data_IF_506660309909
#
_entry.id   IF_506660309909
#
_cell.length_a   1.000
_cell.length_b   1.000
_cell.length_c   1.000
_cell.angle_alpha   90.00
_cell.angle_beta   90.00
_cell.angle_gamma   90.00
#
_symmetry.space_group_name_H-M   'P 1'
#
loop_
_entity.id
_entity.type
_entity.pdbx_description
1 polymer ?
#
# COMPACT_ATOMS: atom_id res chain seq x y z
N UNK A 1 10.59 7.12 -7.99
CA UNK A 1 9.03 8.06 -8.82
C UNK A 1 8.22 7.03 -9.74
N UNK A 2 6.96 7.03 -9.61
CA UNK A 2 5.93 6.82 -10.15
C UNK A 2 5.08 7.50 -10.75
N UNK A 3 4.87 7.14 -12.48
CA UNK A 3 4.48 8.61 -13.20
C UNK A 3 3.36 7.64 -13.71
N UNK A 4 1.95 8.33 -13.12
CA UNK A 4 0.51 7.52 -13.65
C UNK A 4 0.61 8.80 -14.70
N UNK A 5 0.14 8.54 -16.39
CA UNK A 5 -0.28 9.53 -17.44
C UNK A 5 -1.43 8.88 -17.86
N UNK A 6 -2.56 9.86 -18.02
CA UNK A 6 -3.79 9.52 -19.21
C UNK A 6 -4.56 7.83 -18.73
N UNK A 7 -4.59 7.71 -17.04
CA UNK A 7 -5.31 6.32 -16.87
C UNK A 7 -6.51 6.69 -17.06
N UNK A 8 -7.40 5.49 -17.86
CA UNK A 8 -8.71 5.51 -17.62
C UNK A 8 -9.17 4.62 -17.89
N UNK A 9 -10.53 4.28 -17.17
CA UNK A 9 -10.53 3.17 -16.90
C UNK A 9 -12.58 2.71 -16.88
N UNK A 10 -13.08 1.71 -17.71
CA UNK A 10 -14.85 1.76 -17.10
C UNK A 10 -14.92 -0.06 -16.94
N UNK A 11 -16.06 -0.02 -16.26
CA UNK A 11 -16.71 -1.27 -16.17
C UNK A 11 -18.05 -1.17 -16.49
N UNK A 12 -18.00 -1.63 -17.30
CA UNK A 12 -19.33 -1.67 -18.58
C UNK A 12 -20.02 -0.25 -19.06
N UNK A 13 -21.16 0.54 -18.67
CA UNK A 13 -20.80 2.07 -18.69
C UNK A 13 -20.18 2.70 -17.62
N UNK A 14 -20.24 2.09 -16.86
CA UNK A 14 -19.47 2.89 -15.49
C UNK A 14 -18.07 3.40 -15.64
N UNK A 15 -17.40 4.89 -15.46
CA UNK A 15 -16.19 5.34 -15.26
C UNK A 15 -16.09 5.36 -14.10
N UNK A 16 -14.73 4.34 -14.05
CA UNK A 16 -14.23 4.35 -12.49
C UNK A 16 -12.87 4.70 -12.65
N UNK A 17 -12.17 5.19 -13.02
CA UNK A 17 -10.68 6.32 -13.57
C UNK A 17 -10.74 7.03 -14.67
N UNK A 18 -10.76 8.07 -14.84
CA UNK A 18 -11.48 9.47 -15.65
C UNK A 18 -9.54 10.01 -15.75
N UNK A 19 -8.83 9.68 -16.28
CA UNK A 19 -7.93 10.76 -17.11
C UNK A 19 -7.00 10.79 -15.64
N UNK A 20 -6.72 9.90 -15.12
CA UNK A 20 -5.60 10.27 -13.82
C UNK A 20 -4.22 10.41 -14.38
N UNK A 21 -3.64 11.38 -13.72
CA UNK A 21 -2.47 11.86 -14.18
C UNK A 21 -1.97 12.56 -12.56
N UNK A 22 -0.56 11.44 -12.43
CA UNK A 22 -0.33 12.53 -11.52
C UNK A 22 1.30 11.37 -11.46
N UNK A 23 2.31 12.32 -9.97
CA UNK A 23 3.36 11.96 -10.01
C UNK A 23 3.71 11.37 -8.36
N UNK A 24 4.09 10.27 -8.38
CA UNK A 24 4.45 9.80 -6.93
C UNK A 24 5.92 10.38 -6.71
N UNK A 25 6.46 10.73 -5.45
CA UNK A 25 7.76 11.06 -5.28
C UNK A 25 8.40 9.57 -4.53
N UNK A 26 9.80 9.33 -4.84
CA UNK A 26 10.12 8.17 -4.60
C UNK A 26 10.51 8.54 -3.77
N UNK A 27 11.05 7.68 -2.82
CA UNK A 27 11.32 7.37 -1.19
C UNK A 27 9.78 8.00 -0.75
N UNK A 28 9.38 7.30 1.34
CA UNK A 28 8.67 7.85 1.89
C UNK A 28 7.21 7.13 1.44
N UNK A 29 6.37 7.00 2.12
CA UNK A 29 5.00 6.92 2.33
C UNK A 29 3.73 7.78 1.41
N UNK A 30 3.53 7.31 0.68
CA UNK A 30 2.27 7.82 -0.14
C UNK A 30 1.33 7.28 0.25
N UNK A 31 0.22 8.20 1.76
CA UNK A 31 -1.24 7.48 1.28
C UNK A 31 -2.44 7.74 0.17
N UNK A 32 -2.72 6.85 -0.15
CA UNK A 32 -3.85 7.10 -1.61
C UNK A 32 -5.32 6.85 -0.73
N UNK A 33 -6.11 8.16 -0.58
CA UNK A 33 -7.61 8.57 0.47
C UNK A 33 -8.50 9.43 -0.69
N UNK A 34 -9.23 8.85 -0.41
CA UNK A 34 -10.84 9.55 -0.59
C UNK A 34 -11.94 8.77 -0.23
N UNK A 35 -13.35 8.79 -0.93
CA UNK A 35 -14.48 8.25 -0.35
C UNK A 35 -14.46 6.88 -0.68
N UNK A 36 -15.33 5.99 -0.60
CA UNK A 36 -15.96 4.42 -1.24
C UNK A 36 -16.02 4.73 -2.68
N UNK A 37 -15.57 3.75 -3.46
CA UNK A 37 -15.80 4.48 -4.97
C UNK A 37 -15.16 4.92 -5.65
N UNK A 38 -14.13 6.02 -5.21
CA UNK A 38 -13.31 7.09 -5.67
C UNK A 38 -11.96 6.26 -6.61
N UNK A 39 -12.20 5.11 -6.71
CA UNK A 39 -11.26 4.29 -7.57
C UNK A 39 -10.09 4.41 -7.46
N UNK A 40 -9.61 4.20 -5.98
CA UNK A 40 -8.32 4.09 -4.96
C UNK A 40 -7.71 2.50 -5.57
N UNK A 41 -8.44 1.40 -5.00
CA UNK A 41 -7.60 0.43 -5.54
C UNK A 41 -8.25 -0.20 -6.39
N UNK A 42 -8.50 0.29 -7.42
CA UNK A 42 -8.83 0.16 -9.25
C UNK A 42 -7.61 0.27 -9.68
N UNK A 43 -7.20 2.05 -9.27
CA UNK A 43 -5.38 2.46 -9.43
C UNK A 43 -4.48 1.73 -9.13
N UNK A 44 -4.88 1.36 -8.01
CA UNK A 44 -3.55 0.83 -7.29
C UNK A 44 -3.19 -0.59 -7.77
N UNK A 45 -4.70 -1.38 -8.45
CA UNK A 45 -4.70 -2.72 -9.14
C UNK A 45 -4.17 -2.51 -10.87
N UNK A 46 -3.73 -0.98 -11.24
CA UNK A 46 -2.91 -1.33 -12.34
C UNK A 46 -2.08 -0.55 -12.50
N UNK A 47 -1.56 -0.14 -11.14
CA UNK A 47 -0.13 0.20 -11.00
C UNK A 47 0.48 -0.96 -10.83
N UNK A 48 -0.03 -2.25 -10.15
CA UNK A 48 0.54 -3.71 -9.90
C UNK A 48 0.36 -4.49 -11.01
N UNK A 49 -0.20 -3.79 -12.44
CA UNK A 49 -0.53 -4.70 -13.45
C UNK A 49 -1.14 -6.34 -13.28
N UNK A 50 -2.23 -6.49 -11.66
CA UNK A 50 -3.46 -7.37 -11.94
C UNK A 50 -4.18 -6.78 -13.02
N UNK A 51 -4.43 -6.33 -13.11
CA UNK A 51 -5.04 -5.98 -14.75
C UNK A 51 -4.72 -5.13 -15.77
N UNK A 52 -4.81 -5.25 -16.89
CA UNK A 52 -4.18 -4.75 -18.46
C UNK A 52 -4.53 -3.67 -18.72
N UNK A 53 -4.04 -2.47 -18.42
CA UNK A 53 -3.75 -0.99 -18.56
C UNK A 53 -4.64 -1.14 -20.14
N UNK A 54 -5.55 -0.45 -20.56
CA UNK A 54 -6.51 -0.05 -21.82
C UNK A 54 -5.77 1.02 -22.27
N UNK A 55 -5.58 2.05 -21.65
CA UNK A 55 -5.55 3.29 -21.87
C UNK A 55 -4.58 4.18 -20.84
N UNK A 56 -3.85 5.07 -21.04
CA UNK A 56 -2.71 5.82 -20.35
C UNK A 56 -1.57 4.82 -20.15
N UNK A 57 -0.70 5.37 -19.25
CA UNK A 57 0.94 4.74 -18.66
C UNK A 57 1.30 5.00 -17.70
N UNK A 58 2.17 3.92 -17.11
CA UNK A 58 2.32 3.54 -15.67
C UNK A 58 3.94 3.33 -15.48
N UNK A 59 4.47 4.38 -14.91
CA UNK A 59 6.20 3.37 -15.23
C UNK A 59 6.85 4.15 -13.46
N UNK A 60 7.67 2.52 -13.65
CA UNK A 60 8.30 2.83 -12.27
C UNK A 60 10.02 3.47 -12.60
N UNK A 61 10.30 4.52 -11.92
CA UNK A 61 11.71 4.63 -12.25
C UNK A 61 11.71 4.70 -14.06
N UNK A 62 11.01 5.17 -14.88
CA UNK A 62 11.05 5.21 -16.05
C UNK A 62 10.25 4.13 -16.99
N UNK A 63 10.47 2.87 -16.24
CA UNK A 63 10.48 1.39 -16.58
C UNK A 63 8.85 1.64 -16.62
N UNK A 64 8.09 1.00 -18.07
CA UNK A 64 6.61 0.80 -18.17
C UNK A 64 6.25 -0.17 -17.90
N UNK A 65 5.32 -0.47 -17.07
CA UNK A 65 4.74 -1.64 -16.17
C UNK A 65 3.94 -2.23 -17.16
N UNK A 66 3.58 -1.96 -18.45
CA UNK A 66 3.17 -2.68 -19.28
C UNK A 66 3.50 -3.63 -20.41
N UNK A 67 5.05 -3.22 -20.36
CA UNK A 67 6.10 -3.77 -21.28
C UNK A 67 6.98 -4.49 -20.47
N UNK A 68 7.35 -4.19 -19.52
CA UNK A 68 8.53 -4.42 -18.54
C UNK A 68 8.05 -5.92 -18.15
N UNK A 69 9.38 -6.88 -18.50
CA UNK A 69 9.01 -8.48 -18.34
C UNK A 69 8.48 -8.75 -16.80
N UNK A 70 7.75 -9.74 -16.64
CA UNK A 70 6.95 -9.87 -15.43
C UNK A 70 8.31 -10.43 -14.46
N UNK A 71 9.23 -10.93 -14.75
CA UNK A 71 10.42 -11.41 -13.63
C UNK A 71 10.91 -10.23 -13.15
N UNK A 72 11.18 -9.25 -14.21
CA UNK A 72 11.80 -7.78 -13.71
C UNK A 72 10.87 -7.07 -13.06
N UNK A 73 9.57 -6.85 -13.28
CA UNK A 73 8.44 -5.99 -12.88
C UNK A 73 8.33 -7.05 -11.08
N UNK A 74 8.91 -7.96 -11.18
CA UNK A 74 8.73 -8.68 -9.69
C UNK A 74 8.84 -8.74 -8.72
N UNK A 75 10.56 -8.02 -9.56
CA UNK A 75 11.81 -7.76 -8.59
C UNK A 75 11.81 -6.01 -8.08
N UNK A 76 10.98 -5.16 -8.80
CA UNK A 76 10.66 -3.94 -9.06
C UNK A 76 9.32 -3.41 -7.36
N UNK A 77 8.61 -3.95 -7.81
CA UNK A 77 7.53 -3.89 -7.02
C UNK A 77 6.65 -4.85 -6.34
N UNK A 78 6.20 -4.96 -5.11
CA UNK A 78 5.54 -6.02 -4.61
C UNK A 78 4.22 -5.50 -4.00
N UNK A 79 2.73 -6.02 -4.03
CA UNK A 79 1.43 -5.67 -3.58
C UNK A 79 0.79 -6.29 -2.53
N UNK A 80 0.27 -6.22 -1.77
CA UNK A 80 -0.69 -6.88 -0.64
C UNK A 80 -1.85 -6.12 -1.25
N UNK A 81 -3.22 -6.94 -1.94
CA UNK A 81 -4.51 -6.89 -2.15
C UNK A 81 -5.50 -6.92 -0.85
N UNK A 82 -6.87 -6.25 -0.97
CA UNK A 82 -7.48 -5.89 -0.41
C UNK A 82 -8.04 -8.00 0.32
N UNK A 83 -8.28 -8.50 -1.01
CA UNK A 83 -8.68 -9.83 -0.84
C UNK A 83 -7.56 -10.65 -0.28
N UNK A 84 -7.23 -11.57 0.76
CA UNK A 84 -6.49 -12.63 0.62
C UNK A 84 -6.98 -13.62 1.29
N UNK A 85 -7.57 -14.59 0.61
CA UNK A 85 -7.90 -15.58 0.51
C UNK A 85 -7.30 -16.91 0.58
N UNK A 86 -5.71 -16.77 1.51
CA UNK A 86 -5.25 -17.80 1.36
C UNK A 86 -6.27 -18.86 2.80
N UNK A 87 -6.30 -19.75 1.77
CA UNK A 87 -6.84 -21.38 2.87
C UNK A 87 -6.32 -22.00 3.07
N UNK A 88 -4.88 -22.12 1.91
CA UNK A 88 -4.26 -23.23 2.52
C UNK A 88 -3.31 -23.90 4.01
N UNK A 89 -2.81 -24.89 3.81
CA UNK A 89 -2.15 -25.49 5.05
C UNK A 89 -0.62 -24.98 4.86
N UNK A 90 -0.57 -23.41 4.83
CA UNK A 90 0.90 -22.76 4.74
C UNK A 90 1.59 -22.27 5.98
N UNK A 91 2.27 -22.96 6.41
CA UNK A 91 2.93 -21.88 7.23
C UNK A 91 3.46 -20.34 7.39
N UNK A 92 3.82 -19.41 8.76
CA UNK A 92 4.42 -18.13 8.44
C UNK A 92 5.50 -18.35 7.26
N UNK A 93 6.56 -19.32 7.90
CA UNK A 93 7.56 -19.02 7.65
C UNK A 93 7.80 -19.44 6.01
N UNK A 94 7.18 -20.29 5.32
CA UNK A 94 6.48 -20.46 4.05
C UNK A 94 6.05 -19.11 3.31
N UNK A 95 5.18 -18.73 3.84
CA UNK A 95 4.36 -17.79 3.23
C UNK A 95 5.19 -17.13 2.97
N UNK A 96 6.44 -16.34 4.15
CA UNK A 96 7.38 -14.88 4.15
C UNK A 96 8.24 -15.37 2.47
N UNK A 97 8.95 -17.06 2.47
CA UNK A 97 9.75 -17.66 1.74
C UNK A 97 9.04 -17.14 0.06
N UNK A 98 7.47 -16.94 0.03
CA UNK A 98 6.97 -17.19 -1.29
C UNK A 98 7.15 -15.84 -1.44
N UNK A 99 7.48 -14.46 -0.94
CA UNK A 99 7.56 -13.38 -0.91
C UNK A 99 9.12 -13.44 -1.86
N UNK A 100 9.81 -14.67 -1.47
CA UNK A 100 11.38 -14.35 -2.56
C UNK A 100 11.07 -15.43 -3.53
N UNK A 101 10.06 -16.08 -3.84
CA UNK A 101 10.02 -16.87 -4.96
C UNK A 101 10.40 -15.81 -6.89
N UNK A 102 10.57 -14.45 -6.45
CA UNK A 102 10.98 -14.11 -8.21
C UNK A 102 12.55 -13.92 -7.76
N UNK A 103 12.95 -14.49 -7.31
CA UNK A 103 15.02 -14.62 -6.92
C UNK A 103 15.28 -16.16 -6.83
N UNK A 104 14.58 -17.23 -6.30
CA UNK A 104 14.92 -18.45 -5.87
C UNK A 104 14.26 -19.44 -6.96
N UNK A 105 12.93 -19.18 -7.30
CA UNK A 105 12.07 -19.63 -8.63
C UNK A 105 12.13 -21.09 -8.07
N UNK A 106 11.73 -21.90 -7.20
CA UNK A 106 11.36 -22.77 -5.90
C UNK A 106 12.62 -23.44 -5.46
N UNK A 107 14.15 -22.95 -5.63
CA UNK A 107 15.41 -23.55 -4.81
C UNK A 107 15.76 -21.89 -3.91
N UNK A 108 15.33 -22.40 -2.93
CA UNK A 108 15.58 -21.09 -1.30
C UNK A 108 17.37 -21.03 -1.49
N UNK A 109 17.66 -19.83 -1.43
CA UNK A 109 19.10 -20.04 -1.16
C UNK A 109 19.20 -19.33 0.32
N UNK A 110 20.36 -19.46 1.07
CA UNK A 110 20.97 -19.43 2.29
C UNK A 110 20.76 -17.71 2.72
N UNK A 111 20.66 -16.56 0.98
CA UNK A 111 20.30 -15.66 1.32
C UNK A 111 19.01 -14.93 1.55
N UNK A 112 17.54 -16.10 0.72
CA UNK A 112 16.11 -15.94 1.20
C UNK A 112 16.08 -16.66 2.30
N UNK A 113 16.84 -17.26 3.36
CA UNK A 113 16.50 -17.86 4.17
C UNK A 113 16.74 -16.91 5.71
N UNK A 114 17.96 -16.56 5.11
CA UNK A 114 18.44 -15.26 5.99
C UNK A 114 17.28 -13.78 5.55
N UNK A 115 16.96 -13.29 4.40
CA UNK A 115 15.97 -12.46 4.61
C UNK A 115 14.68 -12.50 5.50
N UNK A 116 14.29 -13.96 4.62
CA UNK A 116 12.57 -14.24 5.76
C UNK A 116 13.12 -14.46 7.00
N UNK A 117 14.53 -14.83 8.16
CA UNK A 117 14.65 -15.12 8.82
C UNK A 117 14.74 -13.50 10.02
N UNK A 118 15.08 -12.40 8.83
CA UNK A 118 15.08 -11.09 9.44
C UNK A 118 13.55 -10.19 9.40
N UNK A 119 13.04 -10.71 8.56
CA UNK A 119 11.73 -10.12 8.26
C UNK A 119 10.62 -11.08 9.48
N UNK A 120 10.81 -12.08 9.88
CA UNK A 120 10.23 -12.78 11.03
C UNK A 120 10.37 -11.87 12.34
N UNK A 121 11.92 -11.42 12.58
CA UNK A 121 12.23 -10.31 13.41
C UNK A 121 11.60 -9.21 13.43
N UNK A 122 11.57 -8.56 12.42
CA UNK A 122 11.42 -7.10 12.07
C UNK A 122 9.45 -6.97 12.54
N UNK A 123 8.85 -8.09 12.25
CA UNK A 123 7.63 -8.08 12.01
C UNK A 123 7.09 -9.00 13.36
N UNK A 124 7.97 -9.15 14.09
CA UNK A 124 7.71 -10.20 15.59
C UNK A 124 6.78 -11.06 15.54
N UNK A 125 7.51 -12.23 14.30
CA UNK A 125 6.53 -13.32 13.99
C UNK A 125 7.19 -14.84 14.04
N UNK A 126 8.60 -14.59 14.68
CA UNK A 126 9.34 -15.51 15.40
C UNK A 126 8.57 -16.56 15.84
N UNK A 127 8.10 -16.58 17.04
CA UNK A 127 6.96 -17.43 17.60
C UNK A 127 5.91 -18.21 17.13
N UNK A 128 5.65 -17.64 16.15
CA UNK A 128 4.35 -17.81 15.26
C UNK A 128 5.34 -18.52 13.70
N UNK A 129 6.27 -18.69 13.11
CA UNK A 129 6.83 -18.75 12.02
C UNK A 129 6.82 -20.43 11.20
N UNK A 130 6.19 -21.27 12.24
CA UNK A 130 5.94 -22.87 11.84
C UNK A 130 4.57 -22.85 12.36
N UNK A 131 3.74 -22.17 12.90
CA UNK A 131 2.35 -21.94 12.84
C UNK A 131 1.57 -21.64 11.61
N UNK A 132 0.41 -22.60 11.27
CA UNK A 132 0.05 -22.43 10.15
C UNK A 132 -0.76 -21.14 10.04
N UNK A 133 -0.99 -20.61 8.85
CA UNK A 133 -1.81 -19.29 8.99
C UNK A 133 -3.61 -19.19 9.98
N UNK A 134 -4.05 -20.24 9.23
CA UNK A 134 -5.20 -20.53 9.93
C UNK A 134 -5.32 -20.59 11.48
N UNK A 135 -3.94 -20.96 12.47
CA UNK A 135 -3.85 -21.07 13.72
C UNK A 135 -4.20 -19.21 14.07
N UNK A 136 -3.64 -18.40 13.67
CA UNK A 136 -3.07 -17.22 13.44
C UNK A 136 -4.75 -16.00 13.91
N UNK A 137 -4.43 -15.22 15.10
CA UNK A 137 -5.66 -14.45 15.20
C UNK A 137 -5.32 -13.24 13.59
N UNK A 138 -6.46 -13.09 13.75
CA UNK A 138 -6.22 -12.00 12.35
C UNK A 138 -5.39 -10.49 12.01
N UNK A 139 -4.82 -10.11 13.32
CA UNK A 139 -4.45 -9.34 13.28
C UNK A 139 -2.53 -9.76 12.90
N UNK A 140 -2.10 -11.43 13.45
CA UNK A 140 -0.84 -12.05 13.31
C UNK A 140 -1.15 -12.03 11.87
N UNK A 141 -1.88 -13.12 11.21
CA UNK A 141 -2.20 -12.86 9.61
C UNK A 141 -1.95 -11.91 9.30
N UNK A 142 -2.55 -10.42 9.07
CA UNK A 142 -2.55 -9.41 8.29
C UNK A 142 -0.96 -9.31 8.53
N UNK A 143 -0.29 -9.08 9.50
CA UNK A 143 1.23 -8.69 9.69
C UNK A 143 2.09 -9.84 8.72
N UNK A 144 1.89 -10.79 8.99
CA UNK A 144 2.13 -12.28 8.05
C UNK A 144 2.28 -11.93 6.52
N UNK A 145 0.90 -11.43 6.27
CA UNK A 145 0.87 -11.18 5.26
C UNK A 145 1.61 -9.97 4.61
N UNK A 146 1.79 -9.16 4.90
CA UNK A 146 2.91 -7.60 4.74
C UNK A 146 3.91 -8.02 4.72
N UNK A 147 4.37 -8.97 6.14
CA UNK A 147 6.07 -9.34 6.35
C UNK A 147 6.34 -10.18 4.90
N UNK A 148 5.26 -11.01 4.36
CA UNK A 148 5.95 -11.33 2.59
C UNK A 148 5.97 -10.48 1.68
N UNK A 149 4.90 -9.39 1.59
CA UNK A 149 5.36 -7.97 0.73
C UNK A 149 6.70 -7.60 0.74
N UNK A 150 6.89 -7.49 2.09
CA UNK A 150 8.54 -7.13 2.57
C UNK A 150 9.36 -8.25 2.05
N UNK A 151 9.43 -9.21 2.19
CA UNK A 151 10.34 -10.07 1.88
C UNK A 151 10.99 -10.06 0.39
N UNK A 152 9.65 -9.61 -0.25
CA UNK A 152 9.99 -9.01 -1.86
C UNK A 152 11.17 -8.46 -1.72
N UNK A 153 11.77 -7.62 -1.02
CA UNK A 153 12.78 -6.65 -1.58
C UNK A 153 12.74 -5.88 -2.37
N UNK A 154 11.65 -5.55 -3.05
CA UNK A 154 11.21 -4.98 -3.75
C UNK A 154 11.16 -2.83 -3.64
N UNK A 155 11.96 -1.99 -4.73
CA UNK A 155 11.75 -0.18 -4.28
C UNK A 155 10.29 0.20 -4.29
N UNK A 156 9.47 -0.87 -4.75
CA UNK A 156 8.18 0.24 -4.30
C UNK A 156 7.67 -0.82 -3.96
N UNK A 157 6.67 -0.66 -2.58
CA UNK A 157 5.54 -1.55 -2.14
C UNK A 157 4.16 -0.82 -2.41
N UNK A 158 3.44 -1.55 -2.48
CA UNK A 158 1.54 -1.29 -2.35
C UNK A 158 0.78 -2.13 -1.42
N UNK A 159 -0.07 -1.26 -1.17
CA UNK A 159 -0.26 -1.61 -0.02
C UNK A 159 -1.97 -1.44 0.20
N UNK A 160 -3.05 -2.65 -0.42
CA UNK A 160 -4.43 -2.20 -0.46
C UNK A 160 -4.88 -2.37 1.25
N UNK A 161 -5.41 -1.15 1.69
CA UNK A 161 -5.81 -0.94 3.21
C UNK A 161 -5.68 -2.24 3.83
N UNK A 162 -4.15 -2.18 4.39
CA UNK A 162 -3.25 -3.19 5.09
C UNK A 162 -4.26 -2.94 6.25
N UNK A 163 -4.50 -1.51 7.22
CA UNK A 163 -5.31 -1.85 8.53
C UNK A 163 -6.86 -2.55 8.50
N UNK A 164 -7.40 -3.04 7.47
CA UNK A 164 -8.20 -3.62 7.74
C UNK A 164 -8.72 -4.75 8.90
N UNK A 165 -9.66 -4.67 9.56
CA UNK A 165 -9.83 -5.55 10.65
C UNK A 165 -8.85 -5.70 11.99
N UNK A 166 -8.05 -5.00 11.46
CA UNK A 166 -7.00 -4.40 13.45
C UNK A 166 -7.81 -3.41 14.46
N UNK A 167 -7.62 -3.87 15.56
CA UNK A 167 -8.11 -2.44 16.18
C UNK A 167 -6.80 -1.33 16.53
N UNK A 168 -7.44 -0.20 17.21
CA UNK A 168 -6.18 1.04 16.93
C UNK A 168 -4.84 0.68 17.73
N UNK A 169 -4.80 -0.34 18.32
CA UNK A 169 -3.48 -0.44 18.78
C UNK A 169 -2.33 -1.16 17.66
N UNK A 170 -3.16 -2.46 16.94
CA UNK A 170 -2.38 -2.98 16.22
C UNK A 170 -2.53 -1.89 14.86
N UNK A 171 -3.05 -1.40 14.41
CA UNK A 171 -3.13 -0.36 13.46
C UNK A 171 -2.01 0.72 13.25
N UNK A 172 -1.78 1.23 14.79
CA UNK A 172 -0.79 2.29 14.88
C UNK A 172 0.32 1.34 15.32
N UNK A 173 0.64 0.16 15.72
CA UNK A 173 2.18 -0.92 15.97
C UNK A 173 2.54 -0.88 13.95
N UNK A 174 1.74 -0.96 13.34
CA UNK A 174 1.80 -1.49 12.05
C UNK A 174 1.74 -0.04 11.23
N UNK A 175 1.26 1.12 11.53
CA UNK A 175 1.80 2.16 10.56
C UNK A 175 3.34 2.65 10.76
N UNK A 176 3.34 2.53 12.39
CA UNK A 176 4.52 3.03 12.91
C UNK A 176 6.06 1.65 12.15
N UNK A 177 5.84 0.61 11.96
CA UNK A 177 6.67 -0.40 11.46
C UNK A 177 6.86 -0.14 9.81
N UNK A 178 5.86 0.18 8.91
CA UNK A 178 5.79 0.28 7.84
C UNK A 178 6.59 1.21 7.50
N UNK A 179 6.49 2.78 8.50
CA UNK A 179 7.09 4.08 8.40
C UNK A 179 8.75 3.54 8.42
N UNK A 180 8.86 3.16 9.33
CA UNK A 180 10.27 3.06 9.58
C UNK A 180 11.32 2.28 8.45
N UNK A 181 10.54 1.25 8.31
CA UNK A 181 11.04 -0.06 7.32
C UNK A 181 10.57 0.75 6.08
N UNK A 182 10.14 1.65 5.34
CA UNK A 182 9.80 2.58 4.18
C UNK A 182 11.39 3.96 3.89
N UNK A 183 11.39 4.15 5.00
CA UNK A 183 12.32 4.91 5.46
C UNK A 183 13.83 4.43 5.37
N UNK A 184 13.94 3.32 6.51
CA UNK A 184 15.34 2.43 6.79
C UNK A 184 15.94 2.34 5.31
N UNK A 185 15.09 1.53 4.87
CA UNK A 185 15.35 1.02 3.51
C UNK A 185 14.99 1.57 2.02
N UNK A 186 15.09 3.33 2.10
CA UNK A 186 14.21 4.28 1.17
C UNK A 186 13.64 3.36 -0.02
N UNK A 187 12.52 2.85 0.36
CA UNK A 187 11.56 2.16 -0.42
C UNK A 187 10.39 3.10 -0.66
N UNK A 188 9.80 3.47 -1.56
CA UNK A 188 8.74 4.34 -1.59
C UNK A 188 7.09 3.25 -1.42
N UNK A 189 6.62 3.46 -0.41
CA UNK A 189 5.29 2.57 -0.29
C UNK A 189 3.80 3.61 -0.21
N UNK A 190 2.62 3.03 -1.29
CA UNK A 190 1.87 3.19 -1.31
C UNK A 190 1.10 2.31 -0.82
N UNK A 191 0.00 3.29 0.00
CA UNK A 191 -0.91 2.62 0.92
C UNK A 191 -2.73 3.34 1.30
N UNK A 192 -3.03 2.37 0.46
CA UNK A 192 -4.73 2.74 0.65
C UNK A 192 -5.35 3.20 1.93
N UNK A 193 -6.03 4.18 2.34
CA UNK A 193 -5.60 4.49 3.57
C UNK A 193 -7.69 4.61 3.59
N UNK A 194 -8.43 4.24 4.52
CA UNK A 194 -9.83 4.84 5.27
C UNK A 194 -9.74 5.74 6.22
N UNK A 195 -8.72 5.55 7.19
CA UNK A 195 -8.72 6.57 8.37
C UNK A 195 -7.76 7.92 7.88
N UNK A 196 -8.57 9.03 7.44
CA UNK A 196 -7.65 10.45 7.13
C UNK A 196 -6.78 10.33 8.30
N UNK A 197 -6.64 10.44 9.72
CA UNK A 197 -6.09 10.58 10.98
C UNK A 197 -4.51 9.42 10.77
N UNK A 198 -4.86 8.21 10.14
CA UNK A 198 -3.35 7.79 9.96
C UNK A 198 -3.10 8.25 8.52
N UNK A 199 -3.69 8.91 7.82
CA UNK A 199 -2.55 9.45 6.45
C UNK A 199 -2.24 10.68 6.89
N UNK A 200 -2.92 11.58 7.53
CA UNK A 200 -2.16 12.69 8.26
C UNK A 200 -1.22 12.39 9.15
N UNK A 201 -1.08 11.25 9.89
CA UNK A 201 -0.04 11.32 11.32
C UNK A 201 1.28 10.38 10.14
N UNK A 202 0.87 9.40 9.28
CA UNK A 202 1.94 8.70 8.75
C UNK A 202 2.66 9.24 7.36
N UNK A 203 1.72 9.56 6.66
CA UNK A 203 2.35 9.83 5.26
C UNK A 203 3.41 10.88 5.21
N UNK A 204 4.33 10.54 4.17
CA UNK A 204 5.20 11.21 3.75
C UNK A 204 4.64 12.82 2.44
N UNK A 205 3.87 11.99 1.54
CA UNK A 205 3.16 12.53 0.43
C UNK A 205 1.36 11.59 0.37
N UNK A 206 0.17 12.71 -0.03
CA UNK A 206 -0.80 12.46 0.05
C UNK A 206 -1.34 12.43 -1.29
N UNK A 207 -2.47 11.58 -1.94
CA UNK A 207 -3.11 11.50 -3.17
C UNK A 207 -4.64 11.35 -2.46
N UNK A 208 -5.13 12.46 -3.27
CA UNK A 208 -6.71 12.05 -2.53
C UNK A 208 -7.18 12.35 -4.18
N UNK A 209 -8.37 11.49 -3.99
CA UNK A 209 -8.96 11.14 -4.88
C UNK A 209 -10.88 11.40 -5.31
N UNK A 210 -11.23 11.67 -5.87
CA UNK A 210 -12.87 11.57 -6.09
C UNK A 210 -13.46 11.34 -7.36
N UNK A 211 -14.42 10.67 -7.34
CA UNK A 211 -15.12 10.26 -8.70
C UNK A 211 -14.28 10.03 -10.06
N UNK A 212 -13.50 9.19 -9.50
CA UNK A 212 -12.70 8.73 -10.44
C UNK A 212 -11.09 9.60 -10.90
N UNK A 213 -11.20 10.75 -9.97
CA UNK A 213 -9.87 11.42 -10.37
C UNK A 213 -9.07 11.99 -9.42
N UNK A 214 -7.93 12.06 -9.36
CA UNK A 214 -6.89 13.03 -8.47
C UNK A 214 -7.74 14.67 -8.52
N UNK A 215 -8.32 14.32 -7.11
CA UNK A 215 -9.04 16.01 -6.80
C UNK A 215 -7.43 16.77 -5.95
N UNK A 216 -6.66 16.32 -5.22
CA UNK A 216 -5.83 17.27 -5.06
C UNK A 216 -4.40 15.82 -4.35
N UNK A 217 -3.21 16.08 -4.38
CA UNK A 217 -1.97 15.93 -3.87
C UNK A 217 -1.12 17.19 -3.40
N UNK A 218 -0.16 16.49 -2.46
CA UNK A 218 1.09 17.13 -1.45
C UNK A 218 1.22 16.55 -0.42
N UNK A 219 1.77 17.19 0.51
CA UNK A 219 2.25 16.98 1.84
C UNK A 219 1.17 17.12 2.79
N UNK A 220 0.51 16.05 4.01
CA UNK A 220 -0.25 15.96 4.75
C UNK A 220 -0.49 17.66 4.92
N UNK A 221 0.45 18.41 5.33
CA UNK A 221 -0.31 19.87 5.80
C UNK A 221 -0.79 20.71 4.49
N UNK A 222 -0.48 20.59 3.12
CA UNK A 222 -1.38 21.10 2.19
C UNK A 222 -2.49 20.53 2.18
N UNK A 223 -2.32 19.34 2.35
CA UNK A 223 -3.51 18.64 1.61
C UNK A 223 -5.05 18.28 3.19
N UNK A 224 -4.87 18.25 4.16
CA UNK A 224 -5.41 18.19 5.14
C UNK A 224 -5.89 19.65 5.60
N UNK A 225 -6.75 20.12 5.15
CA UNK A 225 -7.51 21.43 5.30
C UNK A 225 -9.05 21.13 5.79
N UNK A 226 -9.35 22.33 6.48
CA UNK A 226 -10.87 22.03 6.63
C UNK A 226 -11.20 21.80 5.38
N UNK A 227 -11.42 23.05 4.40
CA UNK A 227 -11.96 23.12 2.85
C UNK A 227 -11.99 22.06 1.78
N UNK A 228 -10.33 21.53 2.04
CA UNK A 228 -10.05 20.51 1.12
C UNK A 228 -11.01 19.17 1.59
N UNK A 229 -10.86 18.48 3.19
CA UNK A 229 -11.93 17.32 3.75
C UNK A 229 -13.37 17.66 3.23
N UNK A 230 -14.10 18.81 3.43
CA UNK A 230 -15.15 19.33 3.25
C UNK A 230 -15.32 18.73 1.46
N UNK A 231 -14.42 19.43 0.88
CA UNK A 231 -14.76 18.95 -0.96
C UNK A 231 -14.38 17.72 -1.24
N UNK A 232 -13.53 16.84 -0.13
CA UNK A 232 -13.32 15.38 -0.82
C UNK A 232 -14.12 14.41 -0.13
N UNK A 233 -14.92 14.56 1.18
CA UNK A 233 -15.78 13.97 1.79
C UNK A 233 -17.30 14.51 1.52
N UNK A 234 -17.35 15.29 1.41
CA UNK A 234 -18.96 16.67 1.41
C UNK A 234 -19.02 16.26 3.35
N UNK A 235 -18.24 16.47 4.16
CA UNK A 235 -18.53 16.61 5.08
C UNK A 235 -17.51 17.63 5.95
N UNK A 236 -18.42 18.73 7.23
CA UNK A 236 -17.57 19.96 7.67
C UNK A 236 -16.93 19.09 8.47
N UNK A 237 -15.48 18.84 8.98
CA UNK A 237 -14.57 18.69 10.25
C UNK A 237 -14.08 20.11 10.41
N UNK A 238 -13.43 19.64 11.78
CA UNK A 238 -12.34 20.69 12.61
C UNK A 238 -10.96 20.00 12.20
N UNK A 239 -9.63 20.97 11.70
CA UNK A 239 -8.71 20.62 11.83
C UNK A 239 -7.54 21.31 12.31
N UNK A 240 -7.00 20.45 13.59
CA UNK A 240 -6.13 20.83 14.46
C UNK A 240 -4.62 20.55 14.50
N UNK A 241 -3.56 21.31 14.71
CA UNK A 241 -2.11 21.38 14.47
C UNK A 241 -2.37 20.50 16.17
N UNK A 242 -1.50 19.28 16.19
CA UNK A 242 -1.57 18.88 17.35
C UNK A 242 -0.07 18.25 17.29
N UNK A 243 0.92 18.32 18.33
CA UNK A 243 2.59 17.86 18.04
C UNK A 243 3.05 18.01 16.73
N UNK A 244 2.77 18.95 15.79
CA UNK A 244 3.41 19.02 13.92
C UNK A 244 2.62 18.21 13.17
N UNK A 245 1.45 17.65 13.53
CA UNK A 245 0.69 16.70 12.70
C UNK A 245 -0.83 17.62 12.64
N UNK A 246 -1.36 17.10 11.72
CA UNK A 246 -3.10 17.77 11.21
C UNK A 246 -3.22 16.32 12.23
N UNK A 247 -4.85 16.64 12.67
CA UNK A 247 -5.50 16.07 13.56
C UNK A 247 -6.92 16.53 13.43
N UNK A 248 -7.59 15.49 12.19
CA UNK A 248 -9.06 15.80 11.51
C UNK A 248 -10.32 15.66 12.70
N UNK A 249 -11.08 16.30 12.98
CA UNK A 249 -12.25 15.91 13.84
C UNK A 249 -13.42 16.05 13.69
N UNK A 250 -14.33 14.92 13.13
CA UNK A 250 -15.09 14.94 11.97
C UNK A 250 -16.46 14.89 13.19
N UNK A 251 -16.80 14.55 13.91
CA UNK A 251 -17.72 14.28 15.35
C UNK A 251 -17.97 15.90 16.13
N UNK A 252 -18.09 17.29 15.16
CA UNK A 252 -18.74 18.46 15.31
C UNK A 252 -20.16 18.54 14.63
#
# INVERSE_FOLDING_TARGET
MISIRNVSHKIGSQLILDDVSLEIPQGGITALIGPNGAGKSTLLSFMARLRPLEHGRISYAGKDVSSTPTAELAKTLSILTQENSIMSRITVRDLLMFGRYPYHQGRPSETDKAVVGNALGEFRLESFADRYLTELSGGQRQRAMIAMVFCQCTDYVLLDEPLNNLDMYYARALMRLLQRLTHEHKRTTVVVLHDINQAAAYADFVVAMKNGRVALTGRPEEVFTEENIRDLFDMDVAVLDYQGKKLIVHHV
#
